data_IF_904179079397
#
_entry.id   IF_904179079397
#
_cell.length_a   1.000
_cell.length_b   1.000
_cell.length_c   1.000
_cell.angle_alpha   90.00
_cell.angle_beta   90.00
_cell.angle_gamma   90.00
#
_symmetry.space_group_name_H-M   'P 1'
#
loop_
_entity.id
_entity.type
_entity.pdbx_description
1 polymer ?
#
# COMPACT_ATOMS: atom_id res chain seq x y z
N UNK A 1 75.45 -18.56 -12.95
CA UNK A 1 74.60 -19.51 -13.33
C UNK A 1 73.53 -18.98 -12.49
N UNK A 2 72.11 -18.41 -13.28
CA UNK A 2 71.62 -18.44 -14.67
C UNK A 2 70.54 -19.37 -14.88
N UNK A 3 69.50 -18.88 -15.29
CA UNK A 3 68.24 -19.32 -16.26
C UNK A 3 67.17 -20.69 -14.86
N UNK A 4 65.89 -20.38 -14.98
CA UNK A 4 65.19 -19.86 -15.90
C UNK A 4 63.61 -19.71 -15.54
N UNK A 5 63.21 -18.87 -16.48
CA UNK A 5 61.22 -17.91 -16.40
C UNK A 5 60.31 -18.88 -16.52
N UNK A 6 58.83 -18.57 -16.29
CA UNK A 6 58.00 -18.60 -16.41
C UNK A 6 56.96 -17.98 -16.36
N UNK A 7 56.45 -16.25 -16.16
CA UNK A 7 55.48 -16.08 -17.55
C UNK A 7 54.19 -16.33 -17.49
N UNK A 8 53.30 -15.73 -16.92
CA UNK A 8 51.77 -15.94 -17.29
C UNK A 8 51.35 -14.13 -16.95
N UNK A 9 50.86 -13.56 -18.54
CA UNK A 9 51.25 -12.80 -18.69
C UNK A 9 49.63 -11.59 -18.42
N UNK A 10 49.71 -10.74 -18.02
CA UNK A 10 48.53 -9.62 -18.38
C UNK A 10 49.48 -8.77 -19.41
N UNK A 11 48.68 -8.31 -20.40
CA UNK A 11 49.19 -7.42 -21.66
C UNK A 11 47.47 -6.65 -21.29
N UNK A 12 48.17 -5.20 -20.68
CA UNK A 12 47.28 -3.99 -20.54
C UNK A 12 47.09 -3.63 -21.53
N UNK A 13 46.13 -3.31 -22.50
CA UNK A 13 45.56 -3.15 -23.62
C UNK A 13 44.92 -1.58 -23.71
N UNK A 14 45.73 -0.42 -23.08
CA UNK A 14 45.40 0.73 -22.79
C UNK A 14 45.58 1.46 -24.39
N UNK A 15 44.87 1.62 -25.15
CA UNK A 15 45.05 2.76 -26.17
C UNK A 15 43.65 2.85 -27.73
N UNK A 16 42.93 2.46 -27.37
CA UNK A 16 42.23 3.53 -28.51
C UNK A 16 40.32 4.22 -27.68
N UNK A 17 40.68 4.21 -26.84
CA UNK A 17 39.27 4.35 -26.22
C UNK A 17 38.98 6.30 -25.96
N UNK A 18 40.74 6.75 -25.80
CA UNK A 18 41.14 8.03 -26.02
C UNK A 18 40.79 9.33 -27.07
N UNK A 19 41.32 8.75 -28.07
CA UNK A 19 41.35 9.16 -29.32
C UNK A 19 39.85 9.60 -30.17
N UNK A 20 38.64 8.28 -29.82
CA UNK A 20 37.60 8.60 -29.74
C UNK A 20 36.82 9.71 -29.54
N UNK A 21 36.87 9.97 -27.92
CA UNK A 21 36.48 10.86 -27.50
C UNK A 21 36.72 12.70 -28.01
N UNK A 22 38.14 12.55 -28.14
CA UNK A 22 38.90 13.93 -28.78
C UNK A 22 37.98 14.05 -30.50
N UNK A 23 38.00 12.98 -31.18
CA UNK A 23 37.11 12.75 -32.47
C UNK A 23 35.55 13.44 -32.00
N UNK A 24 35.14 12.63 -31.47
CA UNK A 24 33.39 13.74 -31.57
C UNK A 24 33.59 14.83 -30.71
N UNK A 25 34.47 15.40 -29.87
CA UNK A 25 34.45 16.70 -30.09
C UNK A 25 34.96 17.65 -30.56
N UNK A 26 35.34 17.33 -31.63
CA UNK A 26 35.91 18.37 -32.57
C UNK A 26 34.51 18.34 -33.65
N UNK A 27 34.10 17.41 -33.70
CA UNK A 27 32.70 17.34 -34.41
C UNK A 27 31.31 17.77 -33.86
N UNK A 28 31.57 18.21 -33.04
CA UNK A 28 30.57 19.04 -32.18
C UNK A 28 30.25 20.71 -32.11
N UNK A 29 31.21 21.32 -33.21
CA UNK A 29 30.77 22.61 -33.03
C UNK A 29 29.87 23.15 -34.37
N UNK A 30 29.81 22.15 -34.89
CA UNK A 30 28.67 23.01 -35.82
C UNK A 30 27.18 22.52 -35.81
N UNK A 31 26.87 21.74 -34.86
CA UNK A 31 25.49 21.44 -34.07
C UNK A 31 25.16 22.51 -33.35
N UNK A 32 25.73 23.52 -32.85
CA UNK A 32 25.68 24.78 -32.25
C UNK A 32 24.88 25.69 -32.48
N UNK A 33 24.25 26.03 -33.88
CA UNK A 33 24.01 27.05 -34.55
C UNK A 33 22.69 26.64 -34.56
N UNK A 34 22.01 25.69 -34.76
CA UNK A 34 20.66 25.39 -34.43
C UNK A 34 20.23 25.43 -32.89
N UNK A 35 20.05 26.48 -32.32
CA UNK A 35 19.48 26.61 -31.14
C UNK A 35 17.79 26.80 -31.11
N UNK A 36 17.33 25.58 -31.94
CA UNK A 36 15.73 25.61 -31.58
C UNK A 36 15.34 25.66 -29.98
N UNK A 37 14.60 26.61 -30.06
CA UNK A 37 13.99 26.83 -28.66
C UNK A 37 13.04 25.81 -28.41
N UNK A 38 13.79 24.71 -27.64
CA UNK A 38 12.85 23.97 -26.54
C UNK A 38 12.38 24.41 -25.92
N UNK A 39 10.62 25.27 -26.14
CA UNK A 39 10.30 25.69 -24.58
C UNK A 39 10.40 24.28 -23.90
N UNK A 40 10.37 24.20 -22.82
CA UNK A 40 10.45 23.08 -21.70
C UNK A 40 8.50 22.49 -21.97
N UNK A 41 8.89 21.28 -22.22
CA UNK A 41 7.42 20.81 -22.55
C UNK A 41 6.00 20.45 -21.63
N UNK A 42 6.95 21.12 -20.17
CA UNK A 42 5.86 21.30 -18.90
C UNK A 42 6.13 22.74 -18.49
N UNK A 43 5.19 23.63 -18.83
CA UNK A 43 5.25 24.79 -18.35
C UNK A 43 4.83 24.86 -17.20
N UNK A 44 5.97 24.71 -15.41
CA UNK A 44 5.38 25.06 -13.87
C UNK A 44 4.51 25.89 -13.53
N UNK A 45 4.32 27.57 -14.23
CA UNK A 45 3.54 28.16 -13.97
C UNK A 45 2.41 28.15 -14.51
N UNK A 46 2.03 27.00 -15.23
CA UNK A 46 -0.02 26.82 -15.46
C UNK A 46 -0.13 25.53 -15.47
N UNK A 47 -1.34 25.34 -15.56
CA UNK A 47 -2.24 23.92 -15.58
C UNK A 47 -2.21 23.37 -14.32
N UNK A 48 -2.25 21.83 -14.00
CA UNK A 48 -1.90 20.87 -13.09
C UNK A 48 -0.77 21.52 -12.01
N UNK A 49 0.26 22.26 -12.55
CA UNK A 49 1.69 22.62 -11.12
C UNK A 49 0.61 23.59 -10.41
N UNK A 50 -0.37 24.57 -10.84
CA UNK A 50 -0.75 25.64 -10.35
C UNK A 50 -1.77 25.30 -8.90
N UNK A 51 -1.99 23.88 -9.14
CA UNK A 51 -3.09 23.67 -7.97
C UNK A 51 -2.58 23.16 -7.09
N UNK A 52 -3.46 24.05 -5.33
CA UNK A 52 -3.33 23.30 -4.54
C UNK A 52 -3.45 22.04 -4.09
N UNK A 53 -2.64 21.55 -2.55
CA UNK A 53 -2.19 20.00 -2.43
C UNK A 53 -3.46 19.36 -2.23
N UNK A 54 -4.38 20.26 -1.76
CA UNK A 54 -5.89 19.36 -1.63
C UNK A 54 -6.60 19.64 -2.72
N UNK A 55 -6.75 20.32 -4.08
CA UNK A 55 -7.15 20.27 -4.95
C UNK A 55 -6.48 18.78 -5.95
N UNK A 56 -5.13 18.97 -5.86
CA UNK A 56 -4.90 17.42 -5.81
C UNK A 56 -5.16 16.08 -5.57
N UNK A 57 -5.26 16.05 -4.53
CA UNK A 57 -5.88 15.20 -3.34
C UNK A 57 -7.16 14.56 -3.83
N UNK A 58 -7.84 15.22 -3.94
CA UNK A 58 -9.55 15.25 -4.45
C UNK A 58 -9.13 14.59 -5.72
N UNK A 59 -8.56 15.24 -6.49
CA UNK A 59 -8.46 14.30 -8.19
C UNK A 59 -7.69 13.02 -8.13
N UNK A 60 -6.72 12.87 -6.91
CA UNK A 60 -5.74 11.49 -6.57
C UNK A 60 -6.87 10.68 -6.06
N UNK A 61 -7.55 10.86 -4.95
CA UNK A 61 -8.77 10.28 -4.92
C UNK A 61 -9.46 9.53 -5.74
N UNK A 62 -9.37 9.59 -6.81
CA UNK A 62 -9.94 9.18 -8.50
C UNK A 62 -9.48 8.27 -8.54
N UNK A 63 -7.94 8.30 -7.93
CA UNK A 63 -7.12 7.22 -8.93
C UNK A 63 -7.05 6.12 -8.22
N UNK A 64 -5.92 4.90 -8.94
CA UNK A 64 -6.02 4.01 -8.76
C UNK A 64 -3.98 4.01 -8.34
N UNK A 65 -3.73 2.86 -7.42
CA UNK A 65 -2.18 3.17 -6.89
C UNK A 65 -1.29 3.53 -7.70
N UNK A 66 -1.30 2.93 -9.11
CA UNK A 66 -0.57 2.46 -10.10
C UNK A 66 -0.32 3.86 -10.99
N UNK A 67 -1.46 4.51 -11.29
CA UNK A 67 -1.76 6.03 -11.67
C UNK A 67 -0.47 7.04 -10.57
N UNK A 68 -1.79 7.02 -9.47
CA UNK A 68 -0.81 7.88 -8.23
C UNK A 68 0.80 7.89 -8.32
N UNK A 69 1.37 6.58 -8.28
CA UNK A 69 2.88 6.06 -8.50
C UNK A 69 3.48 6.78 -9.84
N UNK A 70 2.39 6.40 -10.90
CA UNK A 70 3.30 7.03 -12.18
C UNK A 70 3.43 8.73 -11.89
N UNK A 71 2.47 9.39 -11.55
CA UNK A 71 2.34 10.34 -11.00
C UNK A 71 3.25 10.97 -10.25
N UNK A 72 3.27 10.68 -9.02
CA UNK A 72 4.70 11.27 -8.52
C UNK A 72 6.02 10.81 -9.12
N UNK A 73 6.03 10.11 -10.38
CA UNK A 73 7.56 10.01 -10.98
C UNK A 73 7.69 10.83 -12.05
N UNK A 74 6.39 11.68 -12.63
CA UNK A 74 6.42 12.63 -13.50
C UNK A 74 7.18 14.18 -13.02
N UNK A 75 6.91 14.78 -11.88
CA UNK A 75 7.62 15.21 -11.33
C UNK A 75 7.54 15.43 -9.83
N UNK A 76 8.69 16.37 -9.03
CA UNK A 76 8.98 16.18 -7.76
C UNK A 76 7.43 17.36 -7.01
N UNK A 77 6.77 18.18 -7.85
CA UNK A 77 5.44 18.93 -6.95
C UNK A 77 4.72 17.75 -6.93
N UNK A 78 4.59 16.91 -7.07
CA UNK A 78 3.88 15.67 -6.86
C UNK A 78 3.82 15.30 -6.03
N UNK A 79 5.12 14.50 -5.74
CA UNK A 79 5.64 13.83 -4.83
C UNK A 79 5.28 13.60 -3.76
N UNK A 80 5.27 14.97 -2.80
CA UNK A 80 4.14 14.72 -1.64
C UNK A 80 2.86 14.25 -1.40
N UNK A 81 1.84 14.77 -2.19
CA UNK A 81 0.51 14.60 -2.61
C UNK A 81 0.32 13.12 -2.92
N UNK A 82 0.67 12.88 -3.53
CA UNK A 82 0.98 11.28 -3.88
C UNK A 82 1.50 10.49 -3.36
N UNK A 83 2.88 10.57 -2.39
CA UNK A 83 2.95 9.99 -1.47
C UNK A 83 1.93 10.07 -0.10
N UNK A 84 1.63 10.96 0.37
CA UNK A 84 0.24 11.05 1.06
C UNK A 84 -0.97 10.22 0.37
N UNK A 85 -1.16 9.93 -0.84
CA UNK A 85 -2.30 9.48 -1.16
C UNK A 85 -2.35 7.98 -1.04
N UNK A 86 -1.04 7.14 -1.20
CA UNK A 86 -0.11 6.20 -1.57
C UNK A 86 -0.09 5.70 0.02
N UNK A 87 0.08 6.03 0.95
CA UNK A 87 0.31 5.67 2.28
C UNK A 87 -1.04 5.83 3.05
N UNK A 88 -1.85 6.70 2.44
CA UNK A 88 -3.13 6.77 3.47
C UNK A 88 -3.41 5.61 4.03
N UNK A 89 -3.93 5.01 3.46
CA UNK A 89 -4.60 3.92 3.37
C UNK A 89 -4.06 2.27 2.72
N UNK A 90 -3.28 1.12 3.26
CA UNK A 90 -2.81 0.21 2.97
C UNK A 90 -3.67 -1.26 3.50
N UNK A 91 -4.02 -1.94 2.19
CA UNK A 91 -4.24 -3.69 2.13
C UNK A 91 -3.14 -3.92 1.82
N UNK A 92 -2.86 -5.05 3.42
CA UNK A 92 -2.30 -6.13 3.08
C UNK A 92 -2.86 -7.60 2.56
N UNK A 93 -2.36 -8.01 1.80
CA UNK A 93 -2.13 -9.86 1.22
C UNK A 93 -0.92 -10.57 1.71
N UNK A 94 -1.41 -11.68 2.43
CA UNK A 94 0.01 -12.24 2.59
C UNK A 94 0.73 -13.27 1.30
N UNK A 95 2.05 -12.86 1.44
CA UNK A 95 2.85 -13.39 0.88
C UNK A 95 3.68 -14.05 1.11
N UNK A 96 3.79 -14.26 2.45
CA UNK A 96 4.70 -15.08 3.22
C UNK A 96 4.68 -16.71 3.62
N UNK A 97 3.13 -17.23 3.52
CA UNK A 97 2.92 -18.20 2.84
C UNK A 97 4.36 -19.39 1.83
N UNK A 98 4.89 -19.44 2.32
CA UNK A 98 5.93 -20.78 1.56
C UNK A 98 5.50 -21.44 1.41
N UNK A 99 4.83 -21.61 -0.17
CA UNK A 99 4.51 -23.14 -0.74
C UNK A 99 3.84 -21.97 -1.71
N UNK A 100 3.51 -23.07 -2.76
CA UNK A 100 3.38 -22.94 -4.24
C UNK A 100 1.58 -22.36 -4.54
N UNK A 101 1.30 -21.55 -3.15
CA UNK A 101 0.07 -21.01 -3.37
C UNK A 101 0.28 -19.37 -3.26
N UNK A 102 1.80 -18.99 -3.36
CA UNK A 102 2.23 -17.58 -3.12
C UNK A 102 1.16 -16.35 -3.92
N UNK A 103 0.51 -15.95 -3.62
CA UNK A 103 -0.22 -15.15 -4.33
C UNK A 103 -0.01 -13.60 -4.46
N UNK A 104 0.84 -13.66 -5.74
CA UNK A 104 1.05 -12.24 -6.06
C UNK A 104 0.18 -12.02 -6.64
N UNK A 105 -0.41 -11.06 -5.59
CA UNK A 105 -1.33 -9.99 -6.24
C UNK A 105 -1.03 -9.09 -7.11
N UNK A 106 -1.27 -8.50 -8.21
CA UNK A 106 -0.95 -7.69 -9.36
C UNK A 106 -2.03 -6.96 -9.34
N UNK A 107 -2.10 -5.42 -9.24
CA UNK A 107 -3.04 -4.81 -9.27
C UNK A 107 -2.76 -4.45 -10.39
N UNK A 108 -4.11 -4.50 -11.45
CA UNK A 108 -3.96 -4.10 -12.99
C UNK A 108 -4.08 -2.72 -13.14
N UNK A 109 -3.16 -1.98 -14.23
CA UNK A 109 -3.21 -0.48 -14.07
C UNK A 109 -4.66 0.29 -14.49
N UNK A 110 -5.31 -0.36 -14.92
CA UNK A 110 -7.12 0.18 -15.57
C UNK A 110 -7.66 -0.20 -14.86
N UNK A 111 -7.98 -1.16 -13.61
CA UNK A 111 -8.59 -1.40 -12.71
C UNK A 111 -8.64 0.04 -11.52
N UNK A 112 -10.00 0.33 -11.74
CA UNK A 112 -10.79 1.18 -10.68
C UNK A 112 -12.26 0.87 -10.45
N UNK A 113 -11.58 0.23 -9.01
CA UNK A 113 -13.01 -0.33 -8.29
C UNK A 113 -12.84 0.77 -6.95
N UNK A 114 -13.93 0.47 -6.51
CA UNK A 114 -13.83 1.87 -5.17
C UNK A 114 -12.63 1.06 -3.61
N UNK A 115 -12.82 0.14 -4.00
CA UNK A 115 -11.82 -0.80 -3.16
C UNK A 115 -10.31 -0.26 -3.64
N UNK A 116 -9.37 -0.28 -5.29
CA UNK A 116 -8.35 0.01 -5.69
C UNK A 116 -8.04 1.60 -5.84
N UNK A 117 -8.89 2.23 -5.48
CA UNK A 117 -9.31 3.86 -5.04
C UNK A 117 -8.80 3.85 -4.01
N UNK A 118 -9.62 3.62 -3.01
CA UNK A 118 -9.27 3.72 -1.75
C UNK A 118 -8.03 3.30 -0.90
N UNK A 119 -7.68 1.89 -1.29
CA UNK A 119 -6.51 0.97 -1.04
C UNK A 119 -4.83 0.94 -1.68
N UNK A 120 -4.23 1.87 -1.17
CA UNK A 120 -2.69 0.95 -1.52
C UNK A 120 -2.50 -0.58 -1.28
N UNK A 121 -2.36 -1.28 -2.33
CA UNK A 121 -2.39 -3.15 -2.08
C UNK A 121 -1.01 -3.13 -2.18
N UNK A 122 -0.63 -3.50 -1.11
CA UNK A 122 0.84 -4.40 -0.84
C UNK A 122 0.82 -5.32 0.11
N UNK A 123 2.41 -6.15 -0.19
CA UNK A 123 2.19 -7.67 -0.04
C UNK A 123 2.77 -7.36 1.58
N UNK A 124 2.72 -8.41 2.60
CA UNK A 124 3.32 -8.53 4.16
C UNK A 124 4.62 -8.07 4.28
N UNK A 125 5.69 -8.79 3.65
CA UNK A 125 6.66 -8.35 3.23
C UNK A 125 7.20 -7.39 2.65
N UNK A 126 6.79 -6.52 2.02
CA UNK A 126 7.48 -5.11 1.09
C UNK A 126 6.62 -4.35 2.41
N UNK A 127 5.63 -4.56 3.04
CA UNK A 127 5.10 -3.32 4.22
C UNK A 127 6.41 -3.67 5.13
N UNK A 128 6.32 -4.45 5.96
CA UNK A 128 7.27 -4.86 6.81
C UNK A 128 8.85 -4.36 6.06
N UNK A 129 9.51 -4.34 5.04
CA UNK A 129 10.59 -3.76 4.64
C UNK A 129 10.58 -2.16 4.76
N UNK A 130 9.33 -1.64 4.09
CA UNK A 130 8.86 -0.20 3.81
C UNK A 130 8.78 0.29 5.65
N UNK A 131 8.50 -0.41 6.45
CA UNK A 131 8.14 0.10 8.16
C UNK A 131 9.63 0.41 8.73
N UNK A 132 10.56 -0.84 8.13
CA UNK A 132 11.75 -0.82 8.73
C UNK A 132 13.02 0.22 7.78
N UNK A 133 12.40 0.85 6.84
CA UNK A 133 12.94 1.80 5.86
C UNK A 133 13.20 3.40 6.40
N UNK A 134 14.22 4.14 6.22
CA UNK A 134 14.51 5.44 6.17
C UNK A 134 13.07 6.96 6.10
N UNK A 135 12.56 5.89 4.44
CA UNK A 135 11.68 6.50 3.46
C UNK A 135 10.18 6.00 4.71
N UNK A 136 10.05 5.44 5.90
CA UNK A 136 8.80 5.18 6.43
C UNK A 136 8.48 6.98 6.71
N UNK A 137 7.09 7.08 6.46
CA UNK A 137 6.16 8.92 6.67
C UNK A 137 5.09 7.79 7.35
N UNK A 138 5.47 7.77 8.66
CA UNK A 138 4.31 7.32 9.18
C UNK A 138 3.18 8.23 9.60
N UNK A 139 2.90 9.36 9.77
CA UNK A 139 2.27 10.62 9.75
C UNK A 139 0.98 10.51 8.35
N UNK A 140 1.49 9.84 7.41
CA UNK A 140 0.57 9.64 6.29
C UNK A 140 -0.55 8.06 6.27
N UNK A 141 0.12 7.60 7.41
CA UNK A 141 -0.71 5.96 7.32
C UNK A 141 -1.93 6.31 8.56
N UNK A 142 -2.96 6.18 7.95
CA UNK A 142 -4.06 6.05 8.27
C UNK A 142 -5.25 4.96 8.53
N UNK A 143 -4.85 4.15 8.30
CA UNK A 143 -5.81 2.76 8.21
C UNK A 143 -4.49 2.32 7.68
N UNK A 144 -4.38 0.78 7.92
CA UNK A 144 -4.59 -0.45 7.94
C UNK A 144 -4.98 -1.59 7.59
N UNK A 145 -5.68 -2.31 6.77
CA UNK A 145 -6.32 -3.61 6.74
C UNK A 145 -5.38 -4.84 6.11
N UNK A 146 -5.28 -5.89 7.24
CA UNK A 146 -4.84 -7.05 6.67
C UNK A 146 -5.79 -7.97 5.96
N UNK A 147 -5.45 -8.78 5.08
CA UNK A 147 -6.28 -9.52 4.50
C UNK A 147 -6.36 -10.61 5.96
N UNK A 148 -5.52 -11.17 6.09
CA UNK A 148 -5.57 -12.35 7.61
C UNK A 148 -4.39 -11.65 8.62
N UNK A 149 -4.96 -12.30 9.87
CA UNK A 149 -4.08 -11.91 11.06
C UNK A 149 -2.84 -13.14 11.37
N UNK A 150 -2.33 -13.65 10.51
CA UNK A 150 -1.42 -14.49 10.72
C UNK A 150 -0.50 -13.53 9.87
N UNK A 151 -0.34 -12.93 9.55
CA UNK A 151 0.35 -11.70 8.93
C UNK A 151 0.99 -10.62 9.68
N UNK A 152 0.50 -10.90 10.70
CA UNK A 152 1.23 -10.12 11.44
C UNK A 152 1.41 -10.38 13.47
N UNK A 153 2.28 -10.09 13.96
CA UNK A 153 2.61 -10.52 15.65
C UNK A 153 1.65 -9.23 16.66
N UNK A 154 1.13 -9.86 17.61
CA UNK A 154 0.90 -8.00 18.60
C UNK A 154 2.03 -7.27 18.52
N UNK A 155 2.98 -8.02 18.78
CA UNK A 155 4.45 -6.92 19.05
C UNK A 155 4.59 -6.05 17.67
N UNK A 156 4.19 -6.67 16.80
CA UNK A 156 4.09 -5.65 15.15
C UNK A 156 3.14 -4.72 15.69
N UNK A 157 1.97 -5.00 15.62
CA UNK A 157 1.03 -4.10 15.81
C UNK A 157 0.79 -2.80 17.11
N UNK A 158 1.54 -3.38 18.37
CA UNK A 158 1.93 -2.43 19.37
C UNK A 158 2.80 -1.26 18.38
N UNK A 159 4.13 -1.77 17.79
CA UNK A 159 5.23 -0.87 17.06
C UNK A 159 4.42 -0.39 16.19
N UNK A 160 3.49 -0.93 15.13
CA UNK A 160 2.86 0.25 14.35
C UNK A 160 1.90 1.50 15.17
N UNK A 161 1.35 1.39 16.14
CA UNK A 161 0.80 2.15 16.83
C UNK A 161 1.58 2.94 17.49
N UNK A 162 2.56 2.88 17.86
CA UNK A 162 3.62 3.73 18.40
C UNK A 162 4.50 4.61 17.56
N UNK A 163 4.42 4.20 16.28
CA UNK A 163 4.90 4.71 14.96
C UNK A 163 4.24 5.49 14.21
N UNK A 164 2.94 5.04 14.39
CA UNK A 164 1.67 5.55 13.78
C UNK A 164 0.67 5.67 14.93
N UNK A 165 0.69 6.44 15.79
CA UNK A 165 -0.92 6.93 16.79
C UNK A 165 -2.24 7.08 16.51
N UNK A 166 -2.35 7.41 15.25
CA UNK A 166 -3.68 7.86 14.61
C UNK A 166 -4.25 6.53 13.46
N UNK A 167 -3.47 5.22 13.67
CA UNK A 167 -3.87 4.58 12.67
C UNK A 167 -4.54 3.65 12.76
N UNK A 168 -5.46 3.55 12.06
CA UNK A 168 -6.63 2.32 12.79
C UNK A 168 -6.34 0.86 11.72
N UNK A 169 -6.02 -0.06 12.63
CA UNK A 169 -5.93 -1.27 12.11
C UNK A 169 -7.09 -2.46 12.35
N UNK A 170 -7.22 -2.55 11.34
CA UNK A 170 -8.27 -3.68 10.87
C UNK A 170 -7.59 -4.76 10.04
N UNK A 171 -8.73 -6.00 9.84
CA UNK A 171 -8.71 -7.45 9.33
C UNK A 171 -9.65 -7.70 8.42
N UNK A 172 -9.37 -8.48 7.61
CA UNK A 172 -10.89 -9.18 7.00
C UNK A 172 -10.92 -10.58 7.70
N UNK A 173 -9.92 -11.05 7.62
CA UNK A 173 -10.28 -12.34 8.66
C UNK A 173 -9.70 -12.69 9.89
N UNK A 174 -9.66 -13.24 11.06
CA UNK A 174 -9.04 -13.17 12.25
C UNK A 174 -9.24 -14.60 13.53
N UNK A 175 -8.49 -15.04 12.99
CA UNK A 175 -8.11 -16.57 13.46
C UNK A 175 -7.67 -16.60 15.02
N UNK A 176 -6.08 -15.71 14.82
CA UNK A 176 -5.76 -16.20 16.43
C UNK A 176 -6.24 -15.49 17.35
N UNK A 177 -6.17 -16.24 18.83
CA UNK A 177 -7.02 -15.80 20.34
C UNK A 177 -6.10 -14.73 20.49
N UNK A 178 -4.97 -14.33 20.35
CA UNK A 178 -3.93 -13.30 20.30
C UNK A 178 -4.22 -12.35 19.98
N UNK A 179 -4.52 -12.38 18.59
CA UNK A 179 -4.91 -10.98 17.89
C UNK A 179 -6.52 -10.20 18.02
N UNK A 180 -7.20 -11.73 18.71
CA UNK A 180 -8.70 -11.24 18.68
C UNK A 180 -8.78 -10.15 20.00
N UNK A 181 -8.05 -10.77 21.11
CA UNK A 181 -7.93 -10.20 22.87
C UNK A 181 -7.39 -8.59 22.35
N UNK A 182 -6.29 -8.44 21.02
CA UNK A 182 -5.51 -7.16 21.00
C UNK A 182 -6.54 -6.34 20.41
N UNK A 183 -6.95 -6.75 18.97
CA UNK A 183 -8.33 -6.16 18.59
C UNK A 183 -9.17 -5.26 19.40
N UNK A 184 -9.55 -6.59 20.15
CA UNK A 184 -10.82 -5.78 21.55
C UNK A 184 -10.36 -4.91 22.44
N UNK A 185 -9.05 -4.74 22.54
CA UNK A 185 -8.61 -3.76 23.64
C UNK A 185 -8.05 -2.74 22.96
N UNK A 186 -7.89 -2.70 21.66
CA UNK A 186 -7.68 -1.62 20.85
C UNK A 186 -8.40 -0.89 19.94
N UNK A 187 -9.72 -1.57 20.01
CA UNK A 187 -10.73 -0.86 19.17
C UNK A 187 -11.62 -0.09 20.52
N UNK A 188 -11.51 -0.73 21.84
CA UNK A 188 -12.58 -0.15 23.09
C UNK A 188 -11.62 1.22 22.76
N UNK A 189 -10.86 1.30 22.99
CA UNK A 189 -9.62 2.98 23.33
C UNK A 189 -9.69 3.85 21.98
N UNK A 190 -9.62 2.89 20.69
CA UNK A 190 -9.10 4.02 19.76
C UNK A 190 -10.77 4.10 18.41
N UNK A 191 -11.60 3.75 18.74
CA UNK A 191 -12.64 3.85 17.77
C UNK A 191 -13.58 3.75 18.20
N UNK A 192 -14.83 4.85 17.70
CA UNK A 192 -15.83 5.42 17.98
C UNK A 192 -16.92 4.57 17.05
N UNK A 193 -16.25 3.83 16.01
CA UNK A 193 -16.83 3.17 15.36
C UNK A 193 -16.48 1.59 15.35
N UNK A 194 -16.82 0.67 15.72
CA UNK A 194 -16.67 -0.82 15.80
C UNK A 194 -16.74 -1.57 14.24
N UNK A 195 -15.67 -2.47 13.58
CA UNK A 195 -15.76 -2.67 12.65
C UNK A 195 -15.53 -3.82 12.94
N UNK A 196 -16.25 -4.97 12.60
CA UNK A 196 -15.96 -6.59 12.57
C UNK A 196 -16.81 -7.11 10.90
N UNK A 197 -14.88 -7.66 10.65
CA UNK A 197 -15.13 -8.87 9.31
C UNK A 197 -15.16 -9.70 10.11
N UNK A 198 -16.58 -10.53 9.43
CA UNK A 198 -16.78 -12.44 9.62
C UNK A 198 -16.17 -12.89 8.20
N UNK A 199 -15.02 -13.99 8.18
CA UNK A 199 -15.10 -15.40 7.73
C UNK A 199 -15.29 -15.97 9.05
N UNK A 200 -14.98 -15.93 10.53
CA UNK A 200 -14.70 -16.57 11.34
C UNK A 200 -15.71 -16.36 12.82
N UNK A 201 -16.61 -15.89 12.64
CA UNK A 201 -17.99 -15.00 13.78
C UNK A 201 -17.88 -16.75 14.19
N UNK A 202 -17.95 -17.20 13.56
CA UNK A 202 -18.09 -19.10 14.48
C UNK A 202 -17.15 -19.04 16.00
N UNK A 203 -16.25 -18.27 15.85
CA UNK A 203 -15.49 -18.46 17.05
C UNK A 203 -15.55 -17.10 18.26
N UNK A 204 -16.28 -17.17 19.16
CA UNK A 204 -16.54 -16.80 20.18
C UNK A 204 -16.27 -15.47 20.51
N UNK A 205 -17.03 -14.21 19.55
CA UNK A 205 -16.82 -13.27 19.78
C UNK A 205 -17.74 -13.20 21.40
N UNK A 206 -16.73 -12.02 22.56
CA UNK A 206 -18.04 -12.18 23.36
C UNK A 206 -19.57 -11.58 23.42
N UNK A 207 -20.66 -12.06 24.02
CA UNK A 207 -21.85 -11.45 24.13
C UNK A 207 -21.80 -9.68 24.21
N UNK A 208 -20.97 -9.60 25.62
CA UNK A 208 -21.13 -8.40 25.89
C UNK A 208 -20.11 -7.32 24.90
N UNK A 209 -19.55 -7.95 24.01
CA UNK A 209 -19.04 -6.75 23.35
C UNK A 209 -19.89 -6.35 21.85
N UNK A 210 -20.71 -7.45 21.73
CA UNK A 210 -21.44 -7.27 20.26
C UNK A 210 -22.14 -6.00 20.39
N UNK A 211 -22.46 -6.02 21.31
CA UNK A 211 -23.11 -3.97 21.45
C UNK A 211 -22.37 -3.09 21.13
N UNK A 212 -20.67 -3.18 20.84
CA UNK A 212 -19.98 -2.32 20.90
C UNK A 212 -20.00 -2.07 18.87
N UNK A 213 -20.27 -3.50 18.13
CA UNK A 213 -20.24 -3.27 16.67
C UNK A 213 -21.26 -2.33 16.41
N UNK A 214 -21.07 -1.41 15.15
CA UNK A 214 -21.51 -0.48 14.33
C UNK A 214 -21.34 -0.98 13.00
N UNK A 215 -20.51 -1.68 12.42
CA UNK A 215 -20.40 -1.59 11.24
C UNK A 215 -20.07 -3.38 10.66
N UNK A 216 -21.14 -4.38 10.31
CA UNK A 216 -20.59 -5.77 10.08
C UNK A 216 -19.92 -5.82 8.80
N UNK A 217 -18.83 -6.13 8.58
CA UNK A 217 -18.48 -7.09 7.08
C UNK A 217 -18.59 -8.20 7.14
N UNK A 218 -19.00 -9.02 6.20
CA UNK A 218 -19.34 -10.42 6.52
C UNK A 218 -19.39 -10.88 4.72
N UNK A 219 -18.23 -12.19 5.18
CA UNK A 219 -17.70 -12.80 3.47
C UNK A 219 -17.61 -14.49 3.80
N UNK A 220 -19.02 -14.65 2.79
CA UNK A 220 -19.55 -16.29 2.41
C UNK A 220 -19.89 -16.94 3.72
N UNK A 221 -21.26 -16.03 4.36
CA UNK A 221 -21.92 -16.24 5.40
C UNK A 221 -23.10 -17.25 4.77
N UNK A 222 -23.53 -18.37 6.17
CA UNK A 222 -25.09 -18.91 5.66
C UNK A 222 -25.52 -17.97 6.15
N UNK A 223 -26.77 -17.52 5.79
CA UNK A 223 -28.25 -16.99 6.36
C UNK A 223 -28.82 -17.52 7.23
N UNK A 224 -28.78 -18.50 7.82
CA UNK A 224 -29.36 -19.18 9.06
C UNK A 224 -28.74 -18.48 10.44
N UNK A 225 -27.32 -18.27 10.17
CA UNK A 225 -26.16 -18.20 11.18
C UNK A 225 -26.37 -16.20 11.42
N UNK A 226 -26.82 -16.13 10.39
CA UNK A 226 -27.52 -14.06 10.49
C UNK A 226 -28.66 -13.93 11.08
N UNK A 227 -29.66 -14.48 10.33
CA UNK A 227 -30.79 -14.35 11.47
C UNK A 227 -30.96 -14.47 12.99
N UNK A 228 -29.88 -15.45 13.71
CA UNK A 228 -29.80 -15.99 14.92
C UNK A 228 -28.35 -15.07 15.26
N UNK A 229 -28.02 -14.35 14.98
CA UNK A 229 -27.06 -13.47 15.34
C UNK A 229 -27.05 -11.97 15.13
N UNK A 230 -27.45 -11.95 14.11
CA UNK A 230 -28.12 -9.96 14.22
C UNK A 230 -28.50 -9.35 15.16
N UNK A 231 -29.67 -9.93 15.76
CA UNK A 231 -30.34 -9.07 16.63
C UNK A 231 -29.24 -9.31 17.98
N UNK A 232 -28.47 -9.83 18.10
CA UNK A 232 -27.15 -9.41 19.23
C UNK A 232 -26.53 -8.56 19.12
N UNK A 233 -26.64 -7.30 18.04
CA UNK A 233 -25.86 -6.58 17.87
C UNK A 233 -26.79 -5.55 18.11
N UNK A 234 -26.89 -4.82 18.77
CA UNK A 234 -27.85 -3.40 19.20
C UNK A 234 -27.16 -2.21 18.84
N UNK A 235 -25.91 -1.86 18.52
CA UNK A 235 -25.75 -1.04 18.09
C UNK A 235 -25.25 -0.66 16.09
N UNK A 236 -25.58 -1.93 15.67
CA UNK A 236 -25.29 -2.23 14.22
C UNK A 236 -26.05 -0.39 13.22
N UNK A 237 -24.85 -0.36 12.32
CA UNK A 237 -25.81 0.76 11.71
C UNK A 237 -25.83 0.56 10.16
N UNK A 238 -24.95 -0.99 9.69
CA UNK A 238 -24.71 -1.23 8.43
C UNK A 238 -23.90 -2.32 8.09
N UNK A 239 -24.30 -3.08 7.56
CA UNK A 239 -24.29 -4.46 7.02
C UNK A 239 -23.65 -4.57 6.01
N UNK A 240 -22.28 -5.14 5.25
CA UNK A 240 -21.66 -5.09 3.94
C UNK A 240 -21.47 -6.48 4.10
N UNK A 241 -22.18 -7.30 2.67
CA UNK A 241 -21.60 -8.56 2.67
C UNK A 241 -20.78 -8.55 1.17
N UNK A 242 -19.75 -8.84 1.49
CA UNK A 242 -18.56 -9.21 0.13
C UNK A 242 -18.00 -10.40 -0.15
N UNK A 243 -19.11 -11.07 -1.25
CA UNK A 243 -19.45 -11.80 -1.86
C UNK A 243 -20.27 -12.83 -1.91
N UNK A 244 -21.45 -12.56 -1.74
CA UNK A 244 -22.92 -12.87 -1.67
C UNK A 244 -24.11 -12.00 -2.07
N UNK A 245 -25.00 -12.31 -3.01
CA UNK A 245 -25.93 -11.76 -3.37
C UNK A 245 -26.49 -11.24 -2.72
N UNK A 246 -27.16 -9.64 -3.23
CA UNK A 246 -27.34 -8.53 -2.02
C UNK A 246 -28.34 -8.97 -0.93
N UNK A 247 -28.44 -8.94 0.26
CA UNK A 247 -29.77 -8.26 1.12
C UNK A 247 -29.95 -7.10 1.02
N UNK A 248 -31.39 -6.96 1.31
CA UNK A 248 -31.55 -5.63 2.14
C UNK A 248 -32.32 -5.35 3.26
N UNK A 249 -31.26 -4.67 3.91
CA UNK A 249 -31.83 -4.69 5.37
C UNK A 249 -33.49 -4.20 6.06
N UNK A 250 -33.85 -5.32 6.50
CA UNK A 250 -35.58 -4.92 6.98
C UNK A 250 -34.79 -3.59 8.03
N UNK A 251 -35.83 -2.83 7.78
CA UNK A 251 -36.78 -1.73 8.16
C UNK A 251 -37.31 -1.45 9.70
#
# INVERSE_FOLDING_TARGET
MNLLKLSTGKKQLDLPVRDMRNELRKASPELSKNKLSVKPRNDLTKGIFLLPDDVLSIILDQCNQMDAFHLALTHKTFDKVCKRKLFKSIFVYDDCLKGEDTQVINVPKKLYTPFYMEYTVVSCSKLFKFFSSTYCIPRYIKSILFADDRQVSVQYLNATLVMAPKCSIRFLDVRLDGIKRWLLKHQKKSLAKFHLFGNSLELSYPEQNKNLVQHLFLRDYETVWLQKELPKFKRLKSINIIGGTKFACPT
#
